data_IF_281161650927
#
_entry.id   IF_281161650927
#
_cell.length_a   1.000
_cell.length_b   1.000
_cell.length_c   1.000
_cell.angle_alpha   90.00
_cell.angle_beta   90.00
_cell.angle_gamma   90.00
#
_symmetry.space_group_name_H-M   'P 1'
#
loop_
_entity.id
_entity.type
_entity.pdbx_description
1 polymer ?
#
# COMPACT_ATOMS: atom_id res chain seq x y z
N UNK A 1 74.99 -48.89 -5.19
CA UNK A 1 73.04 -48.47 -4.67
C UNK A 1 73.95 -47.37 -3.91
N UNK A 2 72.88 -45.86 -3.91
CA UNK A 2 72.57 -45.14 -3.03
C UNK A 2 71.38 -45.25 -2.30
N UNK A 3 71.31 -45.66 -0.97
CA UNK A 3 70.54 -45.81 -0.34
C UNK A 3 69.83 -43.89 -0.42
N UNK A 4 68.75 -43.76 -0.35
CA UNK A 4 68.01 -42.45 0.06
C UNK A 4 67.14 -42.48 1.14
N UNK A 5 67.04 -41.78 2.20
CA UNK A 5 65.97 -41.25 2.80
C UNK A 5 64.62 -41.36 2.78
N UNK A 6 63.77 -41.26 3.13
CA UNK A 6 62.50 -41.18 2.99
C UNK A 6 62.17 -39.32 2.59
N UNK A 7 61.64 -38.74 1.55
CA UNK A 7 61.43 -37.61 1.99
C UNK A 7 60.03 -37.24 1.90
N UNK A 8 59.80 -36.44 3.50
CA UNK A 8 58.58 -36.01 3.89
C UNK A 8 58.07 -34.62 2.93
N UNK A 9 57.10 -34.39 2.55
CA UNK A 9 56.57 -32.88 1.48
C UNK A 9 55.78 -32.46 3.02
N UNK A 10 56.38 -31.51 3.33
CA UNK A 10 56.19 -30.37 4.29
C UNK A 10 55.36 -29.20 4.15
N UNK A 11 55.37 -28.88 2.72
CA UNK A 11 54.80 -27.55 2.04
C UNK A 11 52.89 -27.74 1.97
N UNK A 12 52.60 -26.79 1.64
CA UNK A 12 51.22 -26.10 1.66
C UNK A 12 50.52 -27.00 0.47
N UNK A 13 49.42 -27.50 0.63
CA UNK A 13 48.57 -28.17 -0.44
C UNK A 13 48.43 -27.56 -1.77
N UNK A 14 48.20 -28.39 -3.06
CA UNK A 14 47.94 -27.12 -3.99
C UNK A 14 46.34 -27.51 -3.88
N UNK A 15 46.08 -26.19 -4.62
CA UNK A 15 44.24 -26.33 -4.61
C UNK A 15 44.01 -27.76 -5.31
N UNK A 16 44.57 -28.20 -6.13
CA UNK A 16 43.73 -29.81 -6.87
C UNK A 16 43.87 -31.01 -5.57
N UNK A 17 44.82 -30.75 -5.13
CA UNK A 17 44.68 -31.45 -3.74
C UNK A 17 43.95 -31.08 -2.82
N UNK A 18 43.38 -29.91 -2.46
CA UNK A 18 42.73 -29.76 -1.17
C UNK A 18 41.35 -30.20 -2.19
N UNK A 19 41.14 -30.13 -3.13
CA UNK A 19 39.87 -30.70 -3.95
C UNK A 19 39.57 -32.47 -3.67
N UNK A 20 40.14 -32.94 -4.28
CA UNK A 20 40.51 -34.33 -3.90
C UNK A 20 40.39 -34.75 -2.62
N UNK A 21 41.29 -34.13 -1.51
CA UNK A 21 40.94 -35.00 -0.15
C UNK A 21 39.38 -34.31 0.00
N UNK A 22 39.00 -32.82 0.22
CA UNK A 22 37.73 -32.66 -0.02
C UNK A 22 36.92 -33.59 -0.57
N UNK A 23 36.58 -33.90 -2.02
CA UNK A 23 35.34 -34.89 -2.23
C UNK A 23 35.82 -36.10 -1.40
N UNK A 24 36.53 -36.66 -0.60
CA UNK A 24 36.71 -37.86 0.00
C UNK A 24 36.22 -37.91 1.50
N UNK A 25 36.08 -36.22 1.66
CA UNK A 25 35.17 -36.03 2.80
C UNK A 25 33.80 -36.56 2.79
N UNK A 26 33.08 -36.78 4.05
CA UNK A 26 31.67 -37.22 4.28
C UNK A 26 30.97 -35.97 4.94
N UNK A 27 31.98 -34.82 5.66
CA UNK A 27 31.40 -33.74 6.01
C UNK A 27 31.29 -32.53 5.33
N UNK A 28 31.77 -32.56 4.27
CA UNK A 28 31.72 -31.50 3.16
C UNK A 28 30.01 -30.91 2.95
N UNK A 29 29.44 -32.49 2.84
CA UNK A 29 27.94 -31.93 2.38
C UNK A 29 26.99 -31.27 4.00
N UNK A 30 27.72 -31.92 4.82
CA UNK A 30 26.81 -31.02 6.15
C UNK A 30 27.72 -29.48 5.97
N UNK A 31 28.34 -29.09 6.27
CA UNK A 31 29.32 -27.86 6.66
C UNK A 31 29.91 -27.08 5.34
N UNK A 32 29.89 -27.40 4.02
CA UNK A 32 30.65 -26.95 3.06
C UNK A 32 29.18 -25.57 1.81
N UNK A 33 28.35 -25.31 2.95
CA UNK A 33 27.41 -24.69 2.62
C UNK A 33 28.34 -23.27 2.73
N UNK A 34 28.00 -22.39 1.72
CA UNK A 34 28.29 -21.41 1.72
C UNK A 34 27.08 -20.36 2.43
N UNK A 35 27.23 -20.03 3.91
CA UNK A 35 26.28 -19.02 4.42
C UNK A 35 26.12 -17.67 4.28
N UNK A 36 25.24 -17.04 3.63
CA UNK A 36 25.38 -15.63 3.23
C UNK A 36 24.75 -14.68 4.63
N UNK A 37 25.01 -14.46 5.76
CA UNK A 37 25.05 -13.67 7.22
C UNK A 37 24.39 -12.76 6.62
N UNK A 38 22.75 -12.65 7.04
CA UNK A 38 22.83 -10.97 6.72
C UNK A 38 23.15 -10.63 8.60
N UNK A 39 23.71 -9.83 8.03
CA UNK A 39 24.63 -9.00 9.56
C UNK A 39 22.81 -8.56 10.36
N UNK A 40 22.87 -8.12 11.40
CA UNK A 40 22.04 -7.57 12.51
C UNK A 40 21.53 -6.06 11.96
N UNK A 41 22.59 -5.40 11.36
CA UNK A 41 22.86 -4.11 11.07
C UNK A 41 22.10 -3.85 9.62
N UNK A 42 22.64 -4.93 8.63
CA UNK A 42 21.84 -5.02 7.66
C UNK A 42 20.29 -4.86 7.62
N UNK A 43 19.62 -6.54 8.43
CA UNK A 43 18.05 -6.41 9.01
C UNK A 43 17.75 -5.07 9.80
N UNK A 44 18.24 -4.28 10.46
CA UNK A 44 17.56 -3.09 11.27
C UNK A 44 17.85 -2.13 10.03
N UNK A 45 18.72 -1.74 9.12
CA UNK A 45 18.90 -0.83 8.53
C UNK A 45 17.15 -0.87 7.25
N UNK A 46 17.20 -2.24 6.52
CA UNK A 46 16.27 -2.45 5.72
C UNK A 46 14.65 -2.30 6.75
N UNK A 47 14.88 -2.69 7.95
CA UNK A 47 13.39 -2.26 8.62
C UNK A 47 13.12 -1.52 9.01
N UNK A 48 14.21 0.05 8.83
CA UNK A 48 14.11 1.13 9.15
C UNK A 48 13.62 2.14 7.55
N UNK A 49 14.26 1.39 6.58
CA UNK A 49 13.97 1.89 4.83
C UNK A 49 12.69 1.53 4.60
N UNK A 50 11.84 0.38 5.37
CA UNK A 50 10.57 -0.30 4.64
C UNK A 50 9.36 1.06 5.60
N UNK A 51 9.86 1.12 7.14
CA UNK A 51 9.28 1.97 7.74
C UNK A 51 8.67 3.29 7.47
N UNK A 52 9.88 4.22 6.93
CA UNK A 52 9.89 4.94 5.91
C UNK A 52 9.54 5.33 5.02
N UNK A 53 9.24 4.10 3.96
CA UNK A 53 8.23 4.08 2.59
C UNK A 53 7.00 3.99 3.12
N UNK A 54 6.70 3.15 4.47
CA UNK A 54 5.61 2.91 4.30
C UNK A 54 4.83 4.24 5.06
N UNK A 55 5.70 5.40 5.78
CA UNK A 55 5.13 6.24 6.15
C UNK A 55 5.16 7.65 5.04
N UNK A 56 5.38 7.53 4.03
CA UNK A 56 5.87 8.39 2.79
C UNK A 56 4.74 8.10 2.12
N UNK A 57 4.09 6.92 1.93
CA UNK A 57 3.17 6.15 1.07
C UNK A 57 2.01 6.61 2.18
N UNK A 58 1.65 6.37 3.31
CA UNK A 58 0.52 6.81 3.86
C UNK A 58 0.57 8.74 3.87
N UNK A 59 1.22 8.93 4.40
CA UNK A 59 1.78 10.71 3.84
C UNK A 59 0.97 11.02 2.46
N UNK A 60 1.86 10.35 1.26
CA UNK A 60 1.07 10.82 0.02
C UNK A 60 -0.61 10.44 0.02
N UNK A 61 -0.94 9.20 0.28
CA UNK A 61 -2.41 8.96 0.66
C UNK A 61 -3.73 10.05 1.58
N UNK A 62 -3.13 10.20 2.65
CA UNK A 62 -3.39 11.66 3.30
C UNK A 62 -3.60 12.56 2.75
N UNK A 63 -2.82 13.31 2.08
CA UNK A 63 -2.74 14.26 0.74
C UNK A 63 -3.67 14.25 -0.12
N UNK A 64 -3.78 13.03 -0.75
CA UNK A 64 -4.93 13.15 -1.68
C UNK A 64 -6.19 13.14 -1.42
N UNK A 65 -6.64 12.66 -0.62
CA UNK A 65 -7.84 12.05 0.07
C UNK A 65 -8.27 13.55 0.48
N UNK A 66 -7.21 14.36 1.47
CA UNK A 66 -7.74 16.00 2.01
C UNK A 66 -8.02 16.60 0.49
N UNK A 67 -6.96 16.57 -0.50
CA UNK A 67 -7.61 17.25 -1.87
C UNK A 67 -8.94 17.12 -2.07
N UNK A 68 -9.36 15.71 -2.76
CA UNK A 68 -10.36 15.20 -2.85
C UNK A 68 -11.60 15.43 -2.11
N UNK A 69 -11.37 15.83 -0.84
CA UNK A 69 -12.08 16.05 -0.02
C UNK A 69 -12.35 17.73 -0.02
N UNK A 70 -11.29 18.71 -0.40
CA UNK A 70 -11.48 19.90 -0.45
C UNK A 70 -12.28 20.23 -1.59
N UNK A 71 -11.45 19.75 -2.90
CA UNK A 71 -12.64 19.88 -4.36
C UNK A 71 -13.71 19.54 -4.09
N UNK A 72 -14.25 18.40 -3.24
CA UNK A 72 -15.76 17.75 -3.01
C UNK A 72 -16.75 19.10 -2.08
N UNK A 73 -15.58 19.87 -1.52
CA UNK A 73 -16.24 20.93 -0.56
C UNK A 73 -16.88 21.94 -1.56
N UNK A 74 -15.73 22.37 -2.54
CA UNK A 74 -15.24 23.60 -3.03
C UNK A 74 -16.76 23.51 -4.29
N UNK A 75 -16.70 21.97 -5.01
CA UNK A 75 -17.89 22.02 -5.51
C UNK A 75 -19.07 22.34 -4.92
N UNK A 76 -19.83 21.65 -3.57
CA UNK A 76 -20.87 21.05 -2.76
C UNK A 76 -21.09 22.91 -2.47
N UNK A 77 -20.06 24.05 -2.38
CA UNK A 77 -19.92 25.40 -2.08
C UNK A 77 -20.76 26.32 -3.46
N UNK A 78 -20.00 25.73 -4.49
CA UNK A 78 -20.50 26.53 -5.96
C UNK A 78 -21.91 26.06 -5.84
N UNK A 79 -22.16 24.59 -5.93
CA UNK A 79 -23.77 24.30 -6.37
C UNK A 79 -24.84 24.90 -5.14
N UNK A 80 -24.61 25.38 -4.30
CA UNK A 80 -25.48 25.66 -3.04
C UNK A 80 -25.47 27.56 -3.51
N UNK A 81 -24.07 28.02 -4.48
CA UNK A 81 -24.02 29.33 -4.53
C UNK A 81 -24.71 30.00 -5.74
N UNK A 82 -25.03 29.19 -6.79
CA UNK A 82 -25.39 28.97 -8.29
C UNK A 82 -26.95 28.18 -8.50
N UNK A 83 -27.70 27.40 -7.03
CA UNK A 83 -28.96 27.58 -7.22
C UNK A 83 -29.64 28.63 -6.10
N UNK A 84 -30.86 29.45 -6.98
CA UNK A 84 -31.50 30.20 -6.49
C UNK A 84 -31.95 29.69 -5.23
N UNK A 85 -31.83 30.38 -4.10
CA UNK A 85 -32.18 29.94 -2.50
C UNK A 85 -33.56 30.32 -2.55
N UNK A 86 -34.30 29.85 -3.31
CA UNK A 86 -36.09 29.38 -3.10
C UNK A 86 -35.70 28.80 -2.02
N UNK A 87 -36.04 29.76 -1.04
CA UNK A 87 -36.28 29.80 0.01
C UNK A 87 -37.58 28.27 0.63
N UNK A 88 -37.11 27.46 1.75
CA UNK A 88 -37.94 26.13 1.91
C UNK A 88 -39.70 26.68 2.33
N UNK A 89 -39.56 27.82 2.92
CA UNK A 89 -41.26 28.75 2.95
C UNK A 89 -41.93 28.75 1.96
N UNK A 90 -40.92 29.22 0.62
CA UNK A 90 -41.82 29.92 -0.73
C UNK A 90 -42.05 28.46 -1.47
N UNK A 91 -41.04 27.45 -1.27
CA UNK A 91 -41.68 26.04 -2.34
C UNK A 91 -42.88 25.86 -1.28
N UNK A 92 -42.95 25.51 0.13
CA UNK A 92 -44.09 24.70 0.92
C UNK A 92 -44.92 25.75 0.52
N UNK A 93 -45.22 26.57 0.23
CA UNK A 93 -46.33 27.86 -0.05
C UNK A 93 -46.75 27.59 -1.39
N UNK A 94 -46.18 27.75 -2.40
CA UNK A 94 -46.48 27.53 -3.68
C UNK A 94 -47.43 25.97 -3.88
N UNK A 95 -46.44 25.30 -3.32
CA UNK A 95 -47.00 23.54 -3.04
C UNK A 95 -48.12 23.33 -2.74
N UNK A 96 -48.53 24.12 -1.69
CA UNK A 96 -49.79 24.09 -0.73
C UNK A 96 -50.78 24.69 -1.81
N UNK A 97 -50.39 25.54 -2.54
CA UNK A 97 -51.61 26.16 -2.94
C UNK A 97 -51.97 25.46 -4.44
N UNK A 98 -50.98 24.92 -5.02
CA UNK A 98 -51.35 24.28 -6.16
C UNK A 98 -52.13 22.85 -5.68
N UNK A 99 -51.83 22.41 -5.25
CA UNK A 99 -52.75 21.37 -3.85
C UNK A 99 -54.10 21.83 -3.76
N UNK A 100 -54.13 23.01 -2.83
CA UNK A 100 -55.43 23.55 -2.62
C UNK A 100 -56.58 23.63 -3.87
N UNK A 101 -55.86 24.06 -4.75
CA UNK A 101 -56.57 24.50 -6.20
C UNK A 101 -56.81 23.54 -6.64
N UNK A 102 -55.86 22.18 -6.75
CA UNK A 102 -56.07 21.20 -7.46
C UNK A 102 -57.07 20.70 -7.04
N UNK A 103 -57.17 20.27 -5.67
CA UNK A 103 -58.49 19.62 -4.52
C UNK A 103 -59.65 20.55 -4.81
N UNK A 104 -59.92 21.50 -4.47
CA UNK A 104 -61.02 22.31 -5.02
C UNK A 104 -61.88 22.24 -6.40
N UNK A 105 -60.86 22.53 -7.68
CA UNK A 105 -61.19 22.16 -9.30
C UNK A 105 -61.57 20.65 -9.04
N UNK A 106 -61.48 19.88 -8.94
CA UNK A 106 -61.87 18.09 -8.72
C UNK A 106 -62.89 17.88 -8.03
N UNK A 107 -62.66 18.27 -6.63
CA UNK A 107 -63.82 18.48 -5.75
C UNK A 107 -64.82 19.26 -5.88
N UNK A 108 -64.83 20.32 -6.71
CA UNK A 108 -65.94 21.56 -6.87
C UNK A 108 -66.92 21.16 -8.11
N UNK A 109 -66.13 20.06 -8.84
CA UNK A 109 -66.46 19.37 -10.27
C UNK A 109 -67.83 18.05 -9.50
N UNK A 110 -66.86 17.59 -8.73
CA UNK A 110 -67.52 16.43 -8.45
C UNK A 110 -68.77 16.71 -6.77
N UNK A 111 -69.19 17.58 -6.07
CA UNK A 111 -69.52 18.26 -5.61
C UNK A 111 -71.25 18.77 -6.01
N UNK A 112 -70.90 19.07 -7.21
CA UNK A 112 -71.80 19.64 -8.44
C UNK A 112 -73.27 18.64 -8.63
N UNK A 113 -74.39 17.90 -7.81
CA UNK A 113 -75.28 17.35 -8.46
C UNK A 113 -76.47 17.64 -6.99
#
# INVERSE_FOLDING_TARGET
TLLVAPQSRMDVLTTDEIIGVNAQSSLIKKYNETMDRESAYEILNKKLEESVKLAEKEKQLQQEEKKIKQEERERKVKDKKQKPMIDKTTQHQITRTIINVVERGLMGLLKKR
#
